data_IF_213584651718
#
_entry.id   IF_213584651718
#
_cell.length_a   1.000
_cell.length_b   1.000
_cell.length_c   1.000
_cell.angle_alpha   90.00
_cell.angle_beta   90.00
_cell.angle_gamma   90.00
#
_symmetry.space_group_name_H-M   'P 1'
#
loop_
_entity.id
_entity.type
_entity.pdbx_description
1 polymer ?
#
# COMPACT_ATOMS: atom_id res chain seq x y z
N UNK A 1 -23.78 4.03 9.46
CA UNK A 1 -23.36 5.34 8.47
C UNK A 1 -23.30 5.07 6.93
N UNK A 2 -23.79 5.66 6.56
CA UNK A 2 -23.79 5.96 4.48
C UNK A 2 -22.17 5.90 4.50
N UNK A 3 -21.91 5.38 3.33
CA UNK A 3 -20.44 4.83 2.58
C UNK A 3 -20.48 4.90 1.03
N UNK A 4 -20.52 6.01 0.44
CA UNK A 4 -19.90 5.30 -1.19
C UNK A 4 -18.44 4.85 -0.82
N UNK A 5 -18.11 3.52 -1.77
CA UNK A 5 -16.84 3.29 -2.19
C UNK A 5 -16.83 2.62 -4.03
N UNK A 6 -15.24 3.35 -4.40
CA UNK A 6 -15.58 3.06 -5.60
C UNK A 6 -14.49 1.46 -5.59
N UNK A 7 -14.92 0.87 -6.22
CA UNK A 7 -14.13 -0.32 -6.62
C UNK A 7 -13.39 -0.41 -8.08
N UNK A 8 -12.25 -0.10 -7.66
CA UNK A 8 -11.62 -0.45 -8.90
C UNK A 8 -10.76 -1.68 -8.79
N UNK A 9 -11.28 -2.74 -9.52
CA UNK A 9 -10.76 -4.30 -9.76
C UNK A 9 -9.85 -4.71 -10.28
N UNK A 10 -9.58 -3.11 -11.10
CA UNK A 10 -8.17 -3.60 -12.17
C UNK A 10 -7.90 -4.76 -13.10
N UNK A 11 -6.87 -4.53 -12.96
CA UNK A 11 -6.22 -6.21 -13.82
C UNK A 11 -5.99 -7.79 -13.01
N UNK A 12 -5.47 -8.56 -14.02
CA UNK A 12 -5.40 -9.84 -12.98
C UNK A 12 -6.11 -10.43 -12.08
N UNK A 13 -5.03 -10.78 -10.99
CA UNK A 13 -6.05 -11.27 -9.69
C UNK A 13 -6.78 -10.11 -8.96
N UNK A 14 -6.91 -9.25 -9.44
CA UNK A 14 -7.88 -7.98 -8.98
C UNK A 14 -9.16 -7.96 -8.48
N UNK A 15 -10.11 -8.75 -9.92
CA UNK A 15 -11.39 -8.92 -9.36
C UNK A 15 -11.55 -10.32 -8.58
N UNK A 16 -10.81 -11.17 -8.36
CA UNK A 16 -11.29 -12.16 -7.46
C UNK A 16 -10.94 -11.76 -6.36
N UNK A 17 -10.23 -10.69 -5.61
CA UNK A 17 -9.39 -10.47 -4.49
C UNK A 17 -10.30 -9.29 -4.38
N UNK A 18 -10.58 -8.72 -5.02
CA UNK A 18 -11.96 -7.20 -4.54
C UNK A 18 -13.37 -7.79 -4.01
N UNK A 19 -13.59 -9.13 -5.11
CA UNK A 19 -15.25 -10.08 -4.08
C UNK A 19 -14.57 -10.34 -2.78
N UNK A 20 -13.62 -10.62 -2.53
CA UNK A 20 -13.54 -11.25 -1.47
C UNK A 20 -13.44 -10.03 -0.16
N UNK A 21 -12.89 -8.75 -0.59
CA UNK A 21 -12.77 -7.61 0.55
C UNK A 21 -14.29 -7.15 0.60
N UNK A 22 -15.08 -6.48 -0.65
CA UNK A 22 -16.53 -6.59 -0.69
C UNK A 22 -17.37 -7.60 0.21
N UNK A 23 -17.26 -9.04 0.15
CA UNK A 23 -18.07 -9.91 0.77
C UNK A 23 -17.40 -9.39 2.24
N UNK A 24 -16.07 -8.99 3.20
CA UNK A 24 -15.75 -8.82 4.15
C UNK A 24 -16.58 -7.46 4.71
N UNK A 25 -16.85 -6.02 3.74
CA UNK A 25 -17.52 -4.77 4.08
C UNK A 25 -19.21 -5.44 4.20
N UNK A 26 -19.14 -6.16 3.13
CA UNK A 26 -20.75 -6.51 3.26
C UNK A 26 -21.62 -7.29 4.88
N UNK A 27 -20.40 -7.79 5.13
CA UNK A 27 -20.31 -8.47 6.81
C UNK A 27 -20.60 -7.33 7.54
N UNK A 28 -19.32 -6.58 7.61
CA UNK A 28 -19.38 -5.75 8.70
C UNK A 28 -20.28 -4.41 8.58
N UNK A 29 -21.19 -4.05 7.03
CA UNK A 29 -22.33 -3.30 6.95
C UNK A 29 -23.43 -4.16 7.90
N UNK A 30 -23.83 -5.23 7.63
CA UNK A 30 -24.84 -6.00 8.22
C UNK A 30 -24.84 -6.29 9.60
N UNK A 31 -23.38 -6.53 9.97
CA UNK A 31 -23.17 -6.57 11.71
C UNK A 31 -23.52 -5.20 12.40
N UNK A 32 -23.04 -4.03 11.94
CA UNK A 32 -23.38 -3.25 12.55
C UNK A 32 -23.91 -1.97 12.04
N UNK A 33 -24.65 -2.14 10.98
CA UNK A 33 -25.82 -1.68 10.88
C UNK A 33 -25.70 -0.25 10.00
N UNK A 34 -24.38 -0.53 9.06
CA UNK A 34 -23.85 0.92 8.03
C UNK A 34 -24.64 0.00 6.56
N UNK A 35 -24.39 1.23 5.89
CA UNK A 35 -25.18 1.47 4.44
C UNK A 35 -23.88 1.72 3.59
N UNK A 36 -23.35 0.40 2.76
CA UNK A 36 -22.06 0.53 1.97
C UNK A 36 -22.56 0.62 0.70
N UNK A 37 -22.53 1.31 -0.43
CA UNK A 37 -22.94 1.77 -1.66
C UNK A 37 -21.51 1.54 -2.83
N UNK A 38 -21.38 0.68 -3.51
CA UNK A 38 -20.50 -0.01 -4.55
C UNK A 38 -20.40 0.88 -5.81
N UNK A 39 -19.62 1.70 -6.74
CA UNK A 39 -19.59 2.06 -7.87
C UNK A 39 -18.41 1.88 -8.59
N UNK A 40 -18.50 0.05 -9.36
CA UNK A 40 -17.23 -0.15 -10.23
C UNK A 40 -17.14 1.27 -10.92
N UNK A 41 -15.31 1.04 -11.49
CA UNK A 41 -15.24 1.55 -12.74
C UNK A 41 -13.48 0.94 -13.11
N UNK A 42 -13.22 1.11 -14.50
CA UNK A 42 -12.54 0.14 -15.05
C UNK A 42 -10.74 1.07 -14.75
N UNK A 43 -9.96 0.57 -14.16
CA UNK A 43 -8.23 1.25 -14.53
C UNK A 43 -7.56 -0.09 -14.52
N UNK A 44 -6.46 0.38 -15.80
CA UNK A 44 -5.25 -0.34 -16.07
C UNK A 44 -5.37 -1.02 -17.69
N UNK A 45 -4.77 -2.32 -17.38
CA UNK A 45 -5.05 -2.94 -18.96
C UNK A 45 -6.71 -2.88 -19.20
N UNK A 46 -7.50 -3.60 -18.52
CA UNK A 46 -8.66 -3.68 -19.02
C UNK A 46 -9.71 -1.86 -19.35
N UNK A 47 -9.33 -0.99 -18.56
CA UNK A 47 -9.75 0.31 -19.34
C UNK A 47 -8.63 0.65 -20.71
N UNK A 48 -7.55 0.21 -20.75
CA UNK A 48 -7.04 0.64 -22.09
C UNK A 48 -7.90 -0.48 -22.73
N UNK A 49 -8.22 -1.85 -22.64
CA UNK A 49 -8.99 -2.35 -23.73
C UNK A 49 -10.30 -1.93 -24.12
N UNK A 50 -11.17 -1.40 -23.10
CA UNK A 50 -12.39 -1.21 -23.78
C UNK A 50 -12.25 0.53 -23.78
N UNK A 51 -11.08 1.15 -23.82
CA UNK A 51 -11.63 2.74 -23.73
C UNK A 51 -10.27 3.45 -24.69
N UNK A 52 -9.18 2.64 -24.71
CA UNK A 52 -8.12 3.19 -24.96
C UNK A 52 -7.16 4.14 -24.40
N UNK A 53 -8.03 4.23 -22.79
CA UNK A 53 -7.18 5.12 -21.62
C UNK A 53 -6.83 3.58 -20.47
N UNK A 54 -5.73 4.19 -19.95
CA UNK A 54 -5.64 2.94 -18.54
C UNK A 54 -6.14 4.16 -17.46
N UNK A 55 -6.88 5.43 -17.48
CA UNK A 55 -7.57 5.72 -15.82
C UNK A 55 -8.72 6.79 -16.71
N UNK A 56 -9.47 6.00 -17.54
CA UNK A 56 -10.61 7.39 -17.87
C UNK A 56 -11.72 8.52 -17.07
N UNK A 57 -11.66 9.60 -17.55
CA UNK A 57 -12.45 10.76 -16.81
C UNK A 57 -13.94 10.04 -16.14
N UNK A 58 -14.19 8.72 -16.46
CA UNK A 58 -15.58 8.77 -16.03
C UNK A 58 -15.05 8.09 -14.64
N UNK A 59 -13.59 7.27 -14.58
CA UNK A 59 -13.25 6.67 -13.49
C UNK A 59 -12.68 7.47 -12.30
N UNK A 60 -12.31 8.79 -12.62
CA UNK A 60 -11.57 9.71 -11.95
C UNK A 60 -13.16 10.51 -11.49
N UNK A 61 -13.98 11.10 -12.24
CA UNK A 61 -15.09 11.10 -11.49
C UNK A 61 -16.20 10.45 -10.41
N UNK A 62 -15.90 9.54 -10.12
CA UNK A 62 -16.29 8.34 -9.93
C UNK A 62 -15.50 8.18 -8.60
N UNK A 63 -14.13 7.72 -9.00
CA UNK A 63 -13.03 8.33 -7.58
C UNK A 63 -13.29 9.37 -6.74
N UNK A 64 -13.85 10.63 -7.44
CA UNK A 64 -13.60 12.16 -6.73
C UNK A 64 -15.00 12.19 -5.93
N UNK A 65 -16.37 11.47 -6.46
CA UNK A 65 -17.34 11.10 -5.49
C UNK A 65 -17.64 10.40 -4.35
N UNK A 66 -16.74 9.70 -4.17
CA UNK A 66 -16.76 8.72 -3.26
C UNK A 66 -16.20 8.94 -2.27
N UNK A 67 -16.13 8.58 -0.72
CA UNK A 67 -15.99 8.70 0.17
C UNK A 67 -14.46 7.87 0.39
N UNK A 68 -14.18 6.74 -0.58
CA UNK A 68 -12.94 6.01 -0.37
C UNK A 68 -13.30 5.24 -1.67
N UNK A 69 -11.96 4.59 -2.03
CA UNK A 69 -11.80 3.96 -3.26
C UNK A 69 -11.01 2.82 -2.68
N UNK A 70 -11.50 1.80 -3.27
CA UNK A 70 -10.80 0.14 -3.25
C UNK A 70 -10.34 -0.04 -4.50
N UNK A 71 -8.57 -0.36 -4.48
CA UNK A 71 -8.41 -0.76 -5.60
C UNK A 71 -7.62 -1.89 -5.68
N UNK A 72 -7.77 -3.28 -6.42
CA UNK A 72 -7.47 -4.25 -6.59
C UNK A 72 -5.73 -4.28 -6.99
N UNK A 73 -6.06 -4.41 -8.22
CA UNK A 73 -4.17 -4.90 -9.11
C UNK A 73 -4.39 -4.02 -10.11
N UNK A 74 -3.11 -3.78 -10.94
CA UNK A 74 -2.58 -2.98 -12.21
C UNK A 74 -1.55 -3.96 -12.97
N UNK A 75 -1.46 -4.05 -14.08
CA UNK A 75 -0.69 -4.59 -14.83
C UNK A 75 -0.71 -5.67 -15.44
N UNK A 76 -0.38 -6.07 -17.31
CA UNK A 76 -0.99 -6.95 -17.79
C UNK A 76 0.32 -7.41 -18.93
N UNK A 77 1.46 -8.14 -18.89
CA UNK A 77 2.63 -8.38 -19.19
C UNK A 77 1.93 -7.98 -21.20
N UNK A 78 0.96 -8.01 -21.56
CA UNK A 78 0.63 -7.71 -23.26
C UNK A 78 1.25 -6.49 -23.06
N UNK A 79 0.74 -5.49 -22.00
CA UNK A 79 1.39 -4.26 -22.50
C UNK A 79 2.95 -3.87 -21.88
N UNK A 80 3.40 -5.05 -20.89
CA UNK A 80 5.07 -4.54 -20.28
C UNK A 80 5.83 -4.87 -21.20
N UNK A 81 5.30 -6.34 -22.25
CA UNK A 81 6.48 -7.04 -23.38
C UNK A 81 6.38 -6.21 -24.70
N UNK A 82 5.63 -4.66 -24.66
CA UNK A 82 5.77 -4.77 -26.20
C UNK A 82 6.49 -3.14 -25.75
N UNK A 83 7.67 -3.05 -26.50
CA UNK A 83 8.26 -2.08 -26.33
C UNK A 83 7.57 -0.65 -26.71
N UNK A 84 6.49 -0.82 -27.66
CA UNK A 84 6.03 0.00 -28.48
C UNK A 84 4.41 0.61 -28.42
N UNK A 85 4.30 -0.22 -27.38
CA UNK A 85 2.68 0.34 -26.75
C UNK A 85 2.76 1.71 -26.66
N UNK A 86 1.20 2.39 -26.83
CA UNK A 86 1.31 3.75 -26.83
C UNK A 86 0.90 4.70 -25.59
N UNK A 87 0.89 3.05 -24.17
CA UNK A 87 0.07 3.89 -23.40
C UNK A 87 0.31 2.55 -22.10
N UNK A 88 0.49 2.59 -20.96
CA UNK A 88 0.77 0.88 -19.73
C UNK A 88 -0.11 1.45 -18.81
N UNK A 89 -0.64 0.53 -18.39
CA UNK A 89 -1.64 0.25 -17.06
C UNK A 89 -0.94 1.07 -16.08
N UNK A 90 -0.18 1.25 -15.68
CA UNK A 90 0.66 2.23 -14.78
C UNK A 90 0.83 3.82 -14.77
N UNK A 91 1.00 3.71 -16.18
CA UNK A 91 0.66 5.56 -16.31
C UNK A 91 -0.55 5.89 -15.74
N UNK A 92 -1.81 4.94 -15.78
CA UNK A 92 -3.14 5.01 -14.85
C UNK A 92 -2.92 5.44 -13.63
N UNK A 93 -1.91 4.37 -13.25
CA UNK A 93 -2.09 4.18 -11.58
C UNK A 93 -1.37 5.50 -10.95
N UNK A 94 -0.26 5.84 -11.95
CA UNK A 94 0.49 7.30 -11.52
C UNK A 94 -0.37 8.65 -11.84
N UNK A 95 -0.94 8.88 -12.63
CA UNK A 95 -1.99 9.85 -13.04
C UNK A 95 -3.12 9.84 -12.30
N UNK A 96 -3.68 8.64 -11.38
CA UNK A 96 -4.71 8.56 -10.30
C UNK A 96 -4.43 9.19 -9.46
N UNK A 97 -2.96 8.30 -8.80
CA UNK A 97 -2.66 9.10 -7.64
C UNK A 97 -2.52 10.61 -7.77
N UNK A 98 -1.84 11.24 -8.64
CA UNK A 98 -1.59 12.75 -8.77
C UNK A 98 -2.84 13.53 -8.69
N UNK A 99 -3.34 12.70 -9.73
CA UNK A 99 -5.19 13.93 -9.75
C UNK A 99 -6.10 13.79 -8.86
N UNK A 100 -5.77 12.59 -7.91
CA UNK A 100 -6.71 12.49 -6.48
C UNK A 100 -5.86 13.16 -5.74
N UNK A 101 -4.43 13.94 -5.73
CA UNK A 101 -3.63 14.30 -4.66
C UNK A 101 -3.07 13.34 -3.74
N UNK A 102 -2.91 11.94 -3.91
CA UNK A 102 -2.85 11.42 -2.97
C UNK A 102 -0.89 10.85 -2.60
N UNK A 103 -0.57 11.55 -1.85
CA UNK A 103 0.93 12.15 -1.76
C UNK A 103 1.45 11.58 -0.87
N UNK A 104 0.49 10.74 0.41
CA UNK A 104 1.32 9.96 0.94
C UNK A 104 1.08 8.44 0.83
N UNK A 105 1.86 7.66 0.95
CA UNK A 105 0.90 6.00 0.98
C UNK A 105 1.67 5.31 2.23
N UNK A 106 0.78 4.96 2.58
CA UNK A 106 0.74 3.88 4.48
C UNK A 106 1.31 2.47 4.26
N UNK A 107 2.64 2.59 4.30
CA UNK A 107 2.63 0.27 3.73
C UNK A 107 3.08 -0.16 5.77
N UNK A 108 1.96 -0.46 6.61
CA UNK A 108 2.00 -1.33 7.43
C UNK A 108 2.83 -2.57 7.18
N UNK A 109 3.49 -2.64 8.20
CA UNK A 109 4.59 -3.50 8.39
C UNK A 109 5.04 -4.30 9.46
N UNK A 110 3.44 -5.28 9.71
CA UNK A 110 3.46 -6.40 10.55
C UNK A 110 3.60 -7.56 10.62
N UNK A 111 3.95 -8.76 11.42
CA UNK A 111 4.12 -9.94 11.71
C UNK A 111 3.07 -10.55 12.61
N UNK A 112 2.38 -11.34 11.82
CA UNK A 112 1.48 -11.69 12.79
C UNK A 112 2.54 -13.41 13.55
N UNK A 113 2.11 -13.36 14.99
CA UNK A 113 2.90 -14.43 15.17
C UNK A 113 2.78 -15.60 14.74
N UNK A 114 1.45 -16.28 13.86
CA UNK A 114 1.47 -17.48 13.09
C UNK A 114 2.53 -17.71 12.31
N UNK A 115 2.78 -16.60 11.63
CA UNK A 115 3.34 -16.45 10.56
C UNK A 115 4.80 -16.01 10.78
N UNK A 116 5.46 -16.43 11.87
CA UNK A 116 7.01 -15.98 12.22
C UNK A 116 7.87 -16.88 12.06
N UNK A 117 7.43 -18.00 11.68
CA UNK A 117 8.16 -19.36 11.43
C UNK A 117 8.59 -18.94 9.56
N UNK A 118 7.53 -18.65 8.92
CA UNK A 118 7.51 -18.63 7.39
C UNK A 118 8.66 -17.66 6.84
N UNK A 119 8.70 -16.20 7.63
CA UNK A 119 9.63 -14.64 7.42
C UNK A 119 11.04 -16.04 7.03
N UNK A 120 11.62 -15.83 5.86
CA UNK A 120 12.87 -16.01 5.89
C UNK A 120 14.04 -15.68 6.73
N UNK A 121 13.80 -14.57 7.31
CA UNK A 121 14.26 -14.49 8.65
C UNK A 121 14.08 -15.13 10.32
N UNK A 122 14.86 -15.40 11.02
CA UNK A 122 15.07 -16.22 11.83
C UNK A 122 13.95 -15.53 13.12
N UNK A 123 13.61 -16.49 13.36
CA UNK A 123 11.37 -15.77 14.45
C UNK A 123 12.39 -15.08 15.10
N UNK A 124 12.89 -14.98 16.17
CA UNK A 124 13.73 -14.01 16.94
C UNK A 124 14.05 -12.35 16.76
N UNK A 125 14.13 -12.80 15.21
CA UNK A 125 14.63 -11.09 14.78
C UNK A 125 13.15 -10.19 14.50
N UNK A 126 12.10 -11.41 14.16
CA UNK A 126 10.66 -10.75 13.38
C UNK A 126 9.68 -10.68 14.47
N UNK A 127 9.82 -11.32 15.55
CA UNK A 127 8.46 -11.23 16.06
C UNK A 127 8.39 -10.11 16.82
N UNK A 128 7.39 -9.58 17.02
CA UNK A 128 7.14 -8.30 17.19
C UNK A 128 7.18 -7.07 16.26
N UNK A 129 7.16 -7.40 14.91
CA UNK A 129 7.89 -6.50 14.06
C UNK A 129 6.14 -5.76 14.19
N UNK A 130 6.21 -4.46 14.16
CA UNK A 130 4.60 -3.52 14.06
C UNK A 130 5.40 -2.37 13.67
N UNK A 131 5.49 -2.09 12.30
CA UNK A 131 5.77 -0.48 11.91
C UNK A 131 5.03 0.45 10.72
N UNK A 132 5.21 1.42 10.52
CA UNK A 132 4.39 1.71 9.48
C UNK A 132 5.55 2.56 8.44
N UNK A 133 5.61 2.02 7.28
CA UNK A 133 6.65 3.17 6.43
C UNK A 133 5.71 4.29 5.63
N UNK A 134 5.58 5.72 5.67
CA UNK A 134 5.23 6.75 4.95
C UNK A 134 5.78 6.84 3.89
N UNK A 135 5.69 6.29 2.90
CA UNK A 135 6.29 6.87 1.20
C UNK A 135 5.08 7.96 0.99
N UNK A 136 6.62 9.21 0.39
CA UNK A 136 6.48 10.30 -0.45
C UNK A 136 6.08 9.37 -1.67
N UNK A 137 4.30 9.98 -2.26
CA UNK A 137 4.25 9.25 -3.49
C UNK A 137 3.83 10.34 -5.04
N UNK A 138 4.26 11.66 -4.77
CA UNK A 138 3.57 12.18 -6.23
C UNK A 138 4.79 13.56 -6.63
N UNK A 139 6.04 13.14 -5.65
CA UNK A 139 7.44 14.17 -6.60
C UNK A 139 8.98 12.89 -6.60
N UNK A 140 9.67 13.80 -6.35
CA UNK A 140 11.03 12.87 -6.57
C UNK A 140 11.56 12.66 -7.74
N UNK A 141 12.30 11.31 -7.78
CA UNK A 141 12.76 11.33 -9.34
C UNK A 141 12.04 10.71 -10.35
N UNK A 142 10.29 9.96 -10.22
CA UNK A 142 9.50 9.30 -10.39
C UNK A 142 8.49 10.58 -11.38
N UNK A 143 8.58 11.88 -10.77
CA UNK A 143 7.81 12.87 -11.47
C UNK A 143 8.65 14.06 -12.08
N UNK A 144 9.67 14.32 -11.34
CA UNK A 144 10.85 15.12 -11.72
C UNK A 144 10.92 15.16 -13.19
N UNK A 145 11.13 16.64 -13.67
CA UNK A 145 11.52 17.04 -14.93
C UNK A 145 13.07 18.01 -14.93
N UNK A 146 13.80 18.12 -15.95
CA UNK A 146 13.89 17.10 -17.52
C UNK A 146 14.14 15.76 -16.84
N UNK A 147 13.44 14.80 -17.79
CA UNK A 147 14.41 13.83 -17.58
C UNK A 147 14.06 13.10 -18.95
N UNK A 148 15.01 12.13 -19.71
CA UNK A 148 15.18 11.50 -20.64
C UNK A 148 16.36 10.67 -21.36
N UNK A 149 17.05 11.27 -22.88
CA UNK A 149 17.93 10.55 -23.00
C UNK A 149 18.16 11.67 -24.24
N UNK A 150 20.07 12.16 -24.44
CA UNK A 150 20.77 12.89 -25.52
C UNK A 150 19.79 12.64 -27.03
N UNK A 151 20.43 13.15 -27.84
CA UNK A 151 19.94 13.13 -29.16
C UNK A 151 20.35 12.04 -29.89
N UNK A 152 21.80 10.97 -29.38
CA UNK A 152 22.61 10.10 -29.19
C UNK A 152 22.12 9.11 -28.58
N UNK A 153 21.15 9.06 -27.94
CA UNK A 153 20.79 7.70 -26.77
C UNK A 153 22.18 7.49 -25.83
N UNK A 154 23.14 7.82 -26.05
CA UNK A 154 24.01 7.13 -24.94
C UNK A 154 24.35 7.60 -23.81
N UNK A 155 23.48 8.82 -23.79
CA UNK A 155 23.66 9.40 -21.86
C UNK A 155 21.92 9.83 -21.84
N UNK A 156 21.03 9.65 -20.53
CA UNK A 156 19.96 9.28 -19.92
C UNK A 156 20.03 10.14 -18.54
N UNK A 157 19.09 10.75 -18.29
CA UNK A 157 19.14 11.33 -16.72
C UNK A 157 17.57 11.77 -16.17
N UNK A 158 17.69 11.17 -15.35
CA UNK A 158 16.58 11.75 -14.59
C UNK A 158 16.68 12.89 -13.02
N UNK A 159 15.82 13.88 -12.71
CA UNK A 159 15.75 14.62 -12.05
C UNK A 159 14.97 14.18 -10.76
N UNK A 160 15.82 14.64 -9.84
CA UNK A 160 15.10 14.31 -8.44
C UNK A 160 14.79 15.89 -7.94
N UNK A 161 13.51 16.19 -7.60
CA UNK A 161 12.85 17.36 -6.85
C UNK A 161 12.22 17.32 -5.97
N UNK A 162 12.18 18.21 -4.45
CA UNK A 162 11.40 18.34 -3.34
C UNK A 162 11.03 19.48 -3.35
N UNK A 163 9.84 20.21 -3.18
CA UNK A 163 9.56 21.65 -2.28
C UNK A 163 9.28 21.28 -0.99
N UNK A 164 9.20 22.42 -0.22
CA UNK A 164 9.07 22.17 1.59
C UNK A 164 8.02 21.92 1.46
N UNK A 165 6.96 22.53 0.59
CA UNK A 165 5.76 22.49 0.94
C UNK A 165 4.86 20.58 0.81
N UNK A 166 6.18 20.10 -0.18
CA UNK A 166 5.86 18.78 -0.55
C UNK A 166 5.93 17.75 0.65
N UNK A 167 7.51 17.76 1.30
CA UNK A 167 7.74 17.34 2.52
C UNK A 167 6.98 17.48 3.59
N UNK A 168 6.28 18.93 4.24
CA UNK A 168 5.51 19.24 5.33
C UNK A 168 4.51 18.29 5.69
N UNK A 169 3.59 18.05 3.60
CA UNK A 169 2.60 17.46 4.18
C UNK A 169 2.40 16.09 4.41
N UNK A 170 3.87 15.14 3.94
CA UNK A 170 3.95 13.83 4.27
C UNK A 170 4.38 13.92 5.46
N UNK A 171 5.34 14.39 5.90
CA UNK A 171 5.71 15.06 7.44
C UNK A 171 5.10 15.21 8.59
N UNK A 172 3.60 15.53 7.82
CA UNK A 172 2.50 15.92 8.98
C UNK A 172 1.98 14.40 9.33
N UNK A 173 1.71 14.11 8.21
CA UNK A 173 0.93 12.64 8.00
C UNK A 173 1.46 11.44 8.96
N UNK A 174 3.07 11.74 8.87
CA UNK A 174 3.95 10.98 10.02
C UNK A 174 3.95 11.20 11.27
N UNK A 175 4.71 12.17 11.52
CA UNK A 175 3.80 13.06 12.99
C UNK A 175 2.60 12.55 13.76
N UNK A 176 1.43 12.85 13.09
CA UNK A 176 0.18 12.28 13.59
C UNK A 176 0.12 10.72 13.71
N UNK A 177 0.91 10.24 12.95
CA UNK A 177 0.44 9.12 13.17
C UNK A 177 1.70 8.10 13.72
N UNK A 178 2.65 8.85 14.22
CA UNK A 178 3.82 8.22 15.45
C UNK A 178 3.55 8.87 16.44
N UNK A 179 2.26 9.84 16.73
CA UNK A 179 1.72 10.14 18.13
C UNK A 179 0.42 9.37 18.60
N UNK A 180 -0.15 8.83 17.60
CA UNK A 180 -1.01 7.91 17.67
C UNK A 180 -0.44 6.01 17.98
N UNK A 181 0.50 6.19 17.92
CA UNK A 181 1.60 5.06 18.30
C UNK A 181 2.85 4.91 19.16
N UNK A 182 3.87 4.07 18.76
CA UNK A 182 4.70 4.44 20.03
C UNK A 182 5.98 5.68 20.23
N UNK A 183 5.24 6.59 19.64
CA UNK A 183 6.05 8.20 19.14
C UNK A 183 7.41 8.37 18.74
N UNK A 184 8.11 7.41 18.26
CA UNK A 184 8.78 7.28 17.15
C UNK A 184 9.01 7.49 15.76
N UNK A 185 9.54 8.60 15.38
CA UNK A 185 9.73 9.00 14.31
C UNK A 185 10.87 8.90 13.21
N UNK A 186 11.58 8.01 12.15
CA UNK A 186 12.52 7.79 11.67
C UNK A 186 12.50 8.41 10.03
N UNK A 187 12.96 9.64 10.34
CA UNK A 187 13.36 10.12 9.24
C UNK A 187 14.64 9.68 7.97
N UNK A 188 13.92 8.73 7.24
CA UNK A 188 15.17 7.83 6.00
C UNK A 188 15.37 9.07 4.88
N UNK A 189 16.84 8.76 4.76
CA UNK A 189 17.21 9.96 3.89
C UNK A 189 18.66 9.92 3.42
N UNK A 190 19.35 10.37 2.32
CA UNK A 190 20.80 10.41 2.07
C UNK A 190 21.28 12.04 2.43
N UNK A 191 21.41 12.51 3.52
CA UNK A 191 21.33 13.72 3.53
C UNK A 191 23.23 14.05 3.23
N UNK A 192 24.09 13.12 3.07
CA UNK A 192 25.69 12.80 3.71
C UNK A 192 25.87 13.09 1.62
N UNK A 193 24.77 12.90 1.22
CA UNK A 193 25.20 12.70 -0.46
C UNK A 193 24.02 13.60 -1.38
N UNK A 194 22.74 13.92 -0.86
CA UNK A 194 21.99 14.43 -1.95
C UNK A 194 21.30 15.80 -1.13
N UNK A 195 20.98 16.89 -2.05
CA UNK A 195 20.73 18.16 -1.92
C UNK A 195 19.06 17.82 -1.11
N UNK A 196 18.48 17.20 -2.04
CA UNK A 196 16.82 17.07 -1.35
C UNK A 196 16.67 16.55 -0.30
N UNK A 197 17.63 15.22 0.41
CA UNK A 197 17.88 15.15 1.31
C UNK A 197 18.02 15.54 2.18
N UNK A 198 18.86 17.00 2.59
CA UNK A 198 19.23 17.89 3.24
C UNK A 198 18.14 18.47 3.78
N UNK A 199 17.02 19.17 2.55
CA UNK A 199 16.34 19.87 3.05
C UNK A 199 14.93 18.69 3.36
N UNK A 200 14.92 17.89 3.50
CA UNK A 200 13.97 16.74 3.80
C UNK A 200 14.26 17.28 5.51
N UNK A 201 15.52 16.76 6.01
CA UNK A 201 15.88 16.84 7.33
C UNK A 201 15.88 18.55 7.97
N UNK A 202 16.32 19.30 7.23
CA UNK A 202 15.93 20.74 7.50
C UNK A 202 14.29 20.91 7.98
N UNK A 203 13.62 20.61 7.29
CA UNK A 203 11.80 19.99 7.08
C UNK A 203 11.35 19.49 8.46
N UNK A 204 12.07 18.58 8.22
CA UNK A 204 11.65 17.46 10.00
C UNK A 204 12.03 17.72 10.99
N UNK A 205 13.09 19.06 10.91
CA UNK A 205 13.78 19.24 12.29
C UNK A 205 13.01 20.94 12.32
N UNK A 206 12.83 21.31 11.67
CA UNK A 206 11.48 22.94 11.35
C UNK A 206 10.30 22.24 12.66
N UNK A 207 9.72 21.20 12.01
CA UNK A 207 8.15 20.44 12.50
C UNK A 207 8.19 19.85 13.80
N UNK A 208 9.51 19.26 13.86
CA UNK A 208 9.81 18.85 15.64
C UNK A 208 9.04 19.52 16.60
N UNK A 209 9.79 20.53 16.98
CA UNK A 209 8.70 21.52 18.16
C UNK A 209 7.43 21.30 18.11
N UNK A 210 6.53 21.25 17.10
CA UNK A 210 5.22 20.79 16.80
C UNK A 210 5.21 19.84 17.46
N UNK A 211 5.74 18.33 17.98
CA UNK A 211 5.45 17.20 17.79
C UNK A 211 5.92 17.16 19.41
N UNK A 212 6.52 17.80 20.61
CA UNK A 212 7.61 17.81 21.48
C UNK A 212 7.12 16.04 22.21
N UNK A 213 6.25 15.06 21.87
CA UNK A 213 6.57 13.54 22.78
C UNK A 213 6.93 12.91 21.53
N UNK A 214 7.20 13.29 20.35
CA UNK A 214 7.96 12.34 19.15
C UNK A 214 9.41 12.18 19.52
N UNK A 215 9.50 11.36 19.63
CA UNK A 215 11.14 10.65 19.67
C UNK A 215 11.69 11.03 17.97
N UNK A 216 12.45 12.10 17.50
CA UNK A 216 13.04 12.33 16.24
C UNK A 216 14.02 11.57 15.55
N UNK A 217 14.24 10.21 14.85
CA UNK A 217 15.61 9.75 14.72
C UNK A 217 15.72 9.91 13.00
N UNK A 218 16.95 10.85 12.21
CA UNK A 218 17.44 10.36 11.14
C UNK A 218 18.51 9.47 11.18
N UNK A 219 18.21 8.38 9.99
CA UNK A 219 18.84 7.27 9.61
C UNK A 219 19.30 7.45 7.66
N UNK A 220 20.45 7.24 7.36
CA UNK A 220 20.74 7.14 6.03
C UNK A 220 20.30 5.87 5.49
N UNK A 221 19.51 5.66 4.22
CA UNK A 221 18.98 4.72 3.59
C UNK A 221 19.53 3.76 3.61
N UNK A 222 21.04 3.03 3.14
CA UNK A 222 21.59 2.58 3.26
C UNK A 222 21.63 1.55 4.66
N UNK A 223 21.49 2.44 6.14
CA UNK A 223 21.37 2.09 7.40
C UNK A 223 20.08 1.26 7.56
N UNK A 224 19.41 2.19 7.05
CA UNK A 224 18.15 2.12 6.87
C UNK A 224 17.49 0.11 6.58
N UNK A 225 18.08 0.26 5.22
CA UNK A 225 17.67 -1.04 4.68
C UNK A 225 18.42 -2.02 5.52
N UNK A 226 19.75 -2.15 6.63
CA UNK A 226 20.39 -2.96 7.07
C UNK A 226 19.62 -3.42 8.10
N UNK A 227 18.46 -2.07 9.17
CA UNK A 227 18.24 -2.07 10.21
C UNK A 227 16.76 -2.83 9.97
N UNK A 228 16.33 -2.86 8.89
CA UNK A 228 14.55 -3.47 8.47
C UNK A 228 15.21 -4.94 8.50
N UNK A 229 16.55 -5.48 8.28
CA UNK A 229 16.75 -6.97 8.51
C UNK A 229 16.72 -7.66 9.61
N UNK A 230 17.77 -6.60 10.39
CA UNK A 230 18.48 -7.01 11.62
C UNK A 230 18.12 -6.83 12.90
N UNK A 231 17.06 -6.09 12.77
CA UNK A 231 16.28 -5.58 14.04
C UNK A 231 15.26 -4.35 13.35
N UNK A 232 14.16 -5.22 13.03
CA UNK A 232 12.91 -4.48 12.45
C UNK A 232 11.80 -3.88 13.79
N UNK A 233 11.96 -4.40 14.92
CA UNK A 233 11.23 -4.17 15.90
C UNK A 233 11.77 -2.78 16.34
N UNK A 234 12.97 -2.09 15.83
CA UNK A 234 13.53 -0.85 16.44
C UNK A 234 12.23 0.33 15.77
N UNK A 235 11.88 -0.18 14.70
CA UNK A 235 10.92 1.10 13.98
C UNK A 235 9.76 1.54 14.49
N UNK A 236 9.15 2.29 14.72
CA UNK A 236 7.68 2.60 14.94
C UNK A 236 6.87 3.29 13.41
N UNK A 237 7.09 4.43 13.29
CA UNK A 237 7.47 4.89 12.32
C UNK A 237 8.37 5.34 11.14
N UNK A 238 8.52 5.03 9.83
CA UNK A 238 9.54 5.46 9.33
C UNK A 238 8.69 6.04 8.08
N UNK A 239 9.38 7.73 8.00
CA UNK A 239 9.25 8.55 6.60
C UNK A 239 10.27 8.74 5.74
N UNK A 240 9.66 8.65 4.76
CA UNK A 240 10.79 9.22 3.31
C UNK A 240 10.48 9.54 1.95
N UNK A 241 11.46 9.41 1.24
CA UNK A 241 10.92 9.77 -0.30
C UNK A 241 10.43 9.11 -1.12
N UNK A 242 10.16 9.49 -2.03
CA UNK A 242 9.09 8.53 -2.84
C UNK A 242 10.16 7.01 -3.10
N UNK A 243 11.30 7.09 -4.01
CA UNK A 243 12.19 5.60 -4.41
C UNK A 243 12.62 5.25 -3.12
N UNK A 244 13.01 6.28 -2.03
CA UNK A 244 13.61 5.13 -0.94
C UNK A 244 12.42 4.46 -0.49
N UNK A 245 11.45 5.13 -0.22
CA UNK A 245 9.94 4.00 0.22
C UNK A 245 9.78 3.11 -0.44
N UNK A 246 9.70 3.43 -2.12
CA UNK A 246 9.53 2.23 -2.93
C UNK A 246 10.19 0.87 -2.55
N UNK A 247 11.67 0.89 -2.26
CA UNK A 247 13.02 -0.12 -2.04
C UNK A 247 12.94 -0.32 -1.03
N UNK A 248 12.78 0.46 0.30
CA UNK A 248 12.53 -0.14 1.29
C UNK A 248 11.17 -0.80 2.01
N UNK A 249 10.27 -0.30 1.36
CA UNK A 249 8.51 -1.34 1.73
C UNK A 249 8.59 -2.50 0.82
N UNK A 250 9.54 -2.61 -0.37
CA UNK A 250 9.74 -4.10 -0.73
C UNK A 250 10.72 -5.13 -0.17
N UNK A 251 11.62 -4.34 0.32
CA UNK A 251 12.53 -5.03 1.43
C UNK A 251 11.48 -5.43 2.84
N UNK A 252 11.41 -5.01 3.00
CA UNK A 252 10.25 -5.41 4.84
C UNK A 252 9.12 -6.29 4.34
N UNK A 253 8.56 -6.15 2.49
CA UNK A 253 7.95 -7.03 2.67
C UNK A 253 7.99 -8.23 3.22
N UNK A 254 9.00 -8.88 3.17
CA UNK A 254 10.04 -10.05 2.94
C UNK A 254 9.61 -10.57 4.12
N UNK A 255 9.36 -9.83 5.28
CA UNK A 255 9.33 -10.03 6.76
C UNK A 255 8.22 -10.68 6.95
N UNK A 256 6.84 -10.25 6.50
CA UNK A 256 5.51 -10.55 6.73
C UNK A 256 5.02 -12.45 6.68
N UNK A 257 6.28 -12.83 5.95
CA UNK A 257 6.00 -14.33 5.28
C UNK A 257 5.40 -14.25 3.73
N UNK A 258 4.67 -13.19 3.35
CA UNK A 258 3.39 -13.81 1.95
C UNK A 258 3.80 -11.53 1.59
N UNK A 259 3.74 -11.42 0.60
CA UNK A 259 3.29 -9.92 -0.02
C UNK A 259 1.64 -10.14 -0.13
N UNK A 260 0.82 -11.24 0.06
CA UNK A 260 -0.09 -11.46 0.03
C UNK A 260 -0.60 -10.92 1.61
N UNK A 261 -0.40 -10.40 2.21
CA UNK A 261 -0.28 -10.09 4.11
C UNK A 261 -0.21 -8.25 3.95
N UNK A 262 -0.08 -7.55 2.96
CA UNK A 262 0.30 -6.72 3.01
C UNK A 262 -0.62 -5.92 2.19
N UNK A 263 -1.62 -5.06 3.13
CA UNK A 263 -2.57 -3.47 2.85
C UNK A 263 -1.20 -2.51 2.39
N UNK A 264 -2.03 -1.66 1.70
CA UNK A 264 -1.70 -0.47 1.77
C UNK A 264 -2.49 0.58 1.75
N UNK A 265 -2.43 2.07 2.03
CA UNK A 265 -2.92 2.88 2.01
C UNK A 265 -2.35 4.68 1.56
N UNK A 266 -2.99 4.69 0.01
CA UNK A 266 -2.28 6.15 -0.43
C UNK A 266 -3.43 7.42 0.11
N UNK A 267 -2.80 8.75 0.91
CA UNK A 267 -4.07 9.22 1.24
C UNK A 267 -3.81 10.84 0.66
N UNK A 268 -4.62 11.56 1.00
CA UNK A 268 -4.30 12.47 0.30
C UNK A 268 -5.39 13.58 0.72
N UNK A 269 -5.66 15.03 0.41
CA UNK A 269 -6.56 16.00 0.45
C UNK A 269 -8.11 15.64 1.31
N UNK A 270 -8.62 14.31 -0.13
CA UNK A 270 -10.34 14.81 -0.18
C UNK A 270 -10.00 13.07 0.01
N UNK A 271 -9.86 12.33 -0.79
CA UNK A 271 -10.11 10.98 -0.86
C UNK A 271 -8.72 10.27 -0.78
N UNK A 272 -8.91 9.06 -0.39
CA UNK A 272 -8.00 7.97 0.55
C UNK A 272 -8.45 6.93 -0.83
N UNK A 273 -7.07 6.30 -0.83
CA UNK A 273 -6.99 4.65 -2.01
C UNK A 273 -6.45 3.43 -0.93
N UNK A 274 -6.96 2.57 -1.33
CA UNK A 274 -6.74 1.59 -0.12
C UNK A 274 -6.96 0.11 -1.05
N UNK A 275 -5.50 -0.05 -1.07
CA UNK A 275 -5.04 -1.56 -2.12
C UNK A 275 -3.84 -2.56 -1.12
N UNK A 276 -3.72 -3.68 -1.45
CA UNK A 276 -2.66 -4.63 -2.06
C UNK A 276 -1.28 -4.12 -1.84
N UNK A 277 -0.34 -4.46 -1.68
CA UNK A 277 0.99 -3.87 -2.01
C UNK A 277 1.38 -4.64 -3.53
N UNK A 278 0.69 -6.12 -3.70
CA UNK A 278 1.65 -6.80 -4.76
C UNK A 278 0.13 -6.37 -6.16
N UNK A 279 1.74 -6.58 -6.80
CA UNK A 279 0.18 -6.88 -8.32
C UNK A 279 -0.26 -7.30 -8.92
N UNK A 280 -0.21 -7.28 -9.80
CA UNK A 280 -1.90 -8.29 -10.68
C UNK A 280 -1.70 -9.66 -11.14
N UNK A 281 -0.49 -10.47 -10.38
CA UNK A 281 -0.56 -11.69 -10.28
C UNK A 281 -1.02 -12.41 -11.79
N UNK A 282 -0.90 -12.15 -13.33
CA UNK A 282 -1.49 -12.52 -14.17
C UNK A 282 -1.60 -13.89 -14.43
N UNK A 283 -0.72 -14.72 -13.83
CA UNK A 283 -0.61 -16.32 -14.16
C UNK A 283 -1.52 -16.87 -12.84
N UNK A 284 -2.18 -16.27 -12.11
CA UNK A 284 -3.06 -16.48 -11.16
C UNK A 284 -4.78 -16.69 -11.30
N UNK A 285 -4.40 -15.07 -12.22
CA UNK A 285 -6.03 -14.84 -12.92
C UNK A 285 -7.30 -15.92 -13.31
N UNK A 286 -8.51 -15.71 -12.99
CA UNK A 286 -9.30 -16.38 -13.02
C UNK A 286 -8.97 -18.02 -12.21
N UNK A 287 -8.11 -18.43 -11.47
CA UNK A 287 -7.71 -20.03 -10.95
C UNK A 287 -8.64 -19.66 -9.57
N UNK A 288 -8.54 -18.70 -9.06
CA UNK A 288 -9.08 -19.14 -7.60
C UNK A 288 -8.02 -19.19 -6.32
N UNK A 289 -6.36 -19.09 -6.70
CA UNK A 289 -5.75 -19.37 -5.59
C UNK A 289 -5.07 -18.34 -5.50
N UNK A 290 -5.69 -16.88 -5.57
CA UNK A 290 -4.98 -15.91 -4.83
C UNK A 290 -5.28 -15.49 -3.57
N UNK A 291 -4.08 -15.17 -2.19
CA UNK A 291 -4.42 -14.67 -1.15
C UNK A 291 -5.12 -13.17 -1.15
N UNK A 292 -5.97 -13.33 -0.58
CA UNK A 292 -7.17 -12.23 -0.50
C UNK A 292 -6.68 -10.97 0.48
N UNK A 293 -6.38 -11.54 1.78
CA UNK A 293 -6.12 -11.23 3.14
C UNK A 293 -5.10 -9.75 2.93
N UNK A 294 -4.26 -9.33 1.75
CA UNK A 294 -3.93 -7.99 1.85
C UNK A 294 -4.83 -7.28 1.65
N UNK A 295 -6.09 -7.34 0.56
CA UNK A 295 -7.26 -6.87 0.15
C UNK A 295 -8.60 -6.46 1.18
N UNK A 296 -8.63 -7.71 2.01
CA UNK A 296 -9.36 -7.68 3.25
C UNK A 296 -8.76 -6.47 4.01
N UNK A 297 -7.62 -7.32 4.35
CA UNK A 297 -6.80 -5.65 5.48
C UNK A 297 -7.06 -4.31 4.63
N UNK A 298 -6.89 -4.31 3.55
CA UNK A 298 -6.71 -3.20 3.11
C UNK A 298 -8.10 -2.31 3.44
N UNK A 299 -9.24 -3.10 3.42
CA UNK A 299 -10.19 -2.86 3.28
C UNK A 299 -10.89 -2.45 4.92
N UNK A 300 -10.16 -2.88 5.79
CA UNK A 300 -10.04 -2.84 7.11
C UNK A 300 -8.91 -1.14 7.39
N UNK A 301 -7.98 -1.10 6.83
CA UNK A 301 -8.06 0.60 6.61
C UNK A 301 -8.59 1.09 6.22
N UNK A 302 -9.69 0.79 5.03
CA UNK A 302 -10.07 2.07 4.60
C UNK A 302 -11.46 2.17 6.02
N UNK A 303 -11.58 1.37 6.48
CA UNK A 303 -12.93 1.27 7.79
C UNK A 303 -12.23 2.52 8.28
N UNK A 304 -11.04 2.15 9.10
CA UNK A 304 -10.08 3.03 9.90
C UNK A 304 -10.07 4.12 9.82
N UNK A 305 -9.73 4.47 8.49
CA UNK A 305 -9.86 5.91 7.90
C UNK A 305 -11.32 6.65 8.01
N UNK A 306 -12.09 5.84 7.63
CA UNK A 306 -13.55 6.27 8.12
C UNK A 306 -14.14 6.35 9.23
N UNK A 307 -12.85 6.22 10.41
CA UNK A 307 -13.49 6.58 12.10
C UNK A 307 -14.11 4.93 12.63
N UNK A 308 -14.26 4.05 11.74
CA UNK A 308 -14.85 2.95 11.92
C UNK A 308 -14.04 1.72 12.18
N UNK A 309 -13.17 2.14 13.28
CA UNK A 309 -12.48 1.73 14.15
C UNK A 309 -12.52 0.10 14.59
N UNK A 310 -13.76 0.13 15.58
CA UNK A 310 -14.08 -1.32 16.01
C UNK A 310 -14.13 -1.96 14.83
N UNK A 311 -15.13 -1.67 13.82
CA UNK A 311 -15.44 -2.31 12.39
C UNK A 311 -13.61 -3.04 11.38
N UNK A 312 -12.85 -2.18 11.57
CA UNK A 312 -11.74 -2.32 11.28
C UNK A 312 -11.09 -3.67 11.93
N UNK A 313 -10.80 -3.49 13.38
CA UNK A 313 -10.42 -4.03 14.46
C UNK A 313 -10.89 -5.81 14.01
N UNK A 314 -12.71 -5.75 13.62
CA UNK A 314 -12.91 -6.73 13.61
C UNK A 314 -12.69 -7.77 12.18
N UNK A 315 -12.58 -7.18 11.64
CA UNK A 315 -11.80 -7.53 10.07
C UNK A 315 -10.54 -7.91 10.69
N UNK A 316 -9.47 -7.36 11.65
CA UNK A 316 -8.28 -7.68 11.76
C UNK A 316 -8.45 -9.13 12.17
N UNK A 317 -9.25 -8.79 13.06
CA UNK A 317 -9.18 -10.21 14.25
C UNK A 317 -9.87 -11.54 13.32
N UNK A 318 -10.46 -11.33 12.83
CA UNK A 318 -11.29 -12.25 11.41
C UNK A 318 -10.40 -12.83 10.52
N UNK A 319 -9.25 -12.04 10.08
CA UNK A 319 -7.67 -12.76 9.20
C UNK A 319 -7.29 -13.29 9.99
N UNK A 320 -6.40 -12.46 11.80
CA UNK A 320 -6.16 -13.72 12.31
C UNK A 320 -6.51 -15.09 12.87
N UNK A 321 -7.59 -15.04 12.83
CA UNK A 321 -8.55 -16.47 13.54
C UNK A 321 -8.58 -17.05 11.68
N UNK A 322 -8.37 -17.24 10.64
CA UNK A 322 -8.12 -17.36 9.78
C UNK A 322 -6.69 -18.26 9.55
N UNK A 323 -5.65 -17.71 9.62
CA UNK A 323 -4.36 -17.96 9.78
C UNK A 323 -3.98 -18.72 11.16
N UNK A 324 -4.57 -18.57 12.43
CA UNK A 324 -4.49 -19.62 13.39
C UNK A 324 -5.01 -20.63 13.31
N UNK A 325 -6.47 -20.52 12.54
CA UNK A 325 -7.17 -22.08 12.09
C UNK A 325 -6.79 -23.02 10.58
N UNK A 326 -5.42 -22.09 10.26
CA UNK A 326 -5.09 -22.85 9.03
C UNK A 326 -5.74 -22.63 7.69
N UNK A 327 -6.47 -21.76 7.64
CA UNK A 327 -7.36 -21.18 6.68
C UNK A 327 -6.61 -20.37 5.46
N UNK A 328 -5.97 -20.92 4.78
CA UNK A 328 -4.95 -20.26 3.90
C UNK A 328 -4.56 -20.63 2.58
N UNK A 329 -4.59 -19.37 1.68
CA UNK A 329 -4.14 -20.18 0.22
C UNK A 329 -2.38 -20.66 -0.01
N UNK A 330 -2.39 -21.24 -0.87
CA UNK A 330 -0.72 -22.00 -1.24
C UNK A 330 0.26 -21.34 -0.64
N UNK A 331 0.32 -19.80 -1.05
CA UNK A 331 1.69 -19.24 -0.40
C UNK A 331 1.48 -18.73 0.89
N UNK A 332 0.18 -19.39 2.07
CA UNK A 332 0.92 -19.32 3.53
C UNK A 332 0.70 -20.72 3.72
N UNK A 333 0.54 -21.98 3.35
CA UNK A 333 -0.17 -23.52 3.68
C UNK A 333 1.39 -24.09 3.96
N UNK A 334 1.86 -24.71 4.77
CA UNK A 334 2.72 -25.38 4.51
C UNK A 334 2.77 -26.92 3.83
N UNK A 335 3.89 -27.83 3.93
CA UNK A 335 4.06 -28.80 2.64
C UNK A 335 3.26 -30.02 3.60
N UNK A 336 2.14 -30.36 2.83
CA UNK A 336 1.17 -31.62 3.59
C UNK A 336 -0.12 -30.86 3.72
N UNK A 337 -0.20 -29.39 4.40
CA UNK A 337 -1.29 -28.70 4.86
C UNK A 337 -2.65 -28.43 3.41
N UNK A 338 -3.25 -28.80 4.00
CA UNK A 338 -4.85 -27.90 2.84
C UNK A 338 -4.70 -26.83 2.55
N UNK A 339 -4.52 -26.60 1.27
CA UNK A 339 -4.78 -25.29 0.84
C UNK A 339 -6.15 -25.01 0.13
N UNK A 340 -6.68 -23.40 0.73
CA UNK A 340 -7.79 -23.29 0.70
C UNK A 340 -7.62 -22.23 -0.98
N UNK A 341 -8.86 -22.40 -1.45
CA UNK A 341 -8.91 -20.76 -2.69
C UNK A 341 -9.55 -19.88 -2.09
N UNK A 342 -9.32 -18.61 -2.86
CA UNK A 342 -9.16 -17.54 -2.85
C UNK A 342 -10.64 -17.13 -2.04
N UNK A 343 -11.77 -17.65 -3.22
CA UNK A 343 -13.14 -17.71 -2.38
C UNK A 343 -13.49 -18.70 -1.25
N UNK A 344 -12.96 -19.00 -0.69
CA UNK A 344 -13.08 -20.34 0.62
C UNK A 344 -12.07 -19.34 1.73
N UNK A 345 -11.32 -18.54 1.52
CA UNK A 345 -10.73 -17.84 2.40
C UNK A 345 -11.40 -16.49 2.82
N UNK A 346 -11.96 -15.99 1.75
CA UNK A 346 -12.54 -14.82 1.59
C UNK A 346 -14.17 -15.09 2.81
N UNK A 347 -14.99 -15.86 2.26
CA UNK A 347 -15.42 -16.91 2.83
C UNK A 347 -15.65 -17.12 4.15
N UNK A 348 -14.14 -17.77 4.69
CA UNK A 348 -14.21 -17.97 6.18
C UNK A 348 -14.13 -16.21 7.11
N UNK A 349 -13.16 -15.84 6.52
CA UNK A 349 -13.18 -14.15 7.35
C UNK A 349 -14.38 -13.68 7.05
N UNK A 350 -15.12 -13.77 6.32
CA UNK A 350 -16.23 -12.60 6.26
C UNK A 350 -17.38 -13.77 7.39
N UNK A 351 -17.11 -14.75 7.20
CA UNK A 351 -18.40 -15.31 8.67
C UNK A 351 -18.03 -15.29 9.99
N UNK A 352 -16.23 -14.81 10.06
CA UNK A 352 -15.87 -14.47 11.33
C UNK A 352 -15.71 -13.12 11.92
N UNK A 353 -16.26 -12.10 11.16
CA UNK A 353 -16.31 -11.02 11.37
C UNK A 353 -18.01 -10.41 12.15
#
# INVERSE_FOLDING_TARGET
MNVNIALLAGDGIGPEIIAQAVKALDHVARKYAHNFTYREALVGACAIDATGDPYPDETHAICQAADAVLFGAIGDPKYDNDPKAPVRPEQGLLRMRKSLGLFANLRPIALFDTLAGRSPLKAEVVRGTDFICVRELTSGIYFGRPQGRNEAGTEAFDTCTYTRTEIERVLDVAFRLAMSRRRRLTVVDKANVLETSRLWREVAQDMAPRYPEVELEFMFVDNAAMQIVRQPTHFDVIVTENMFGDILTDEASVISGSLGMLPSASVGSEVALFEPIHGSYPQAAGKNIANPMATILSAAMLLEHLGLDTEGSAVRAAVDRALTEGVVTEDLAAQGERRYSTSEVGDFIAAHI
#
